data_IF_365872494130
#
_entry.id   IF_365872494130
#
_cell.length_a   1.000
_cell.length_b   1.000
_cell.length_c   1.000
_cell.angle_alpha   90.00
_cell.angle_beta   90.00
_cell.angle_gamma   90.00
#
_symmetry.space_group_name_H-M   'P 1'
#
loop_
_entity.id
_entity.type
_entity.pdbx_description
1 polymer ?
#
# COMPACT_ATOMS: atom_id res chain seq x y z
N UNK A 1 4.84 -6.01 -7.96
CA UNK A 1 4.53 -4.60 -8.21
C UNK A 1 4.93 -3.67 -8.95
N UNK A 2 6.16 -3.09 -8.80
CA UNK A 2 6.52 -2.13 -9.18
C UNK A 2 6.76 -1.90 -10.61
N UNK A 3 7.20 -3.35 -10.96
CA UNK A 3 7.51 -3.46 -12.44
C UNK A 3 6.33 -3.31 -13.74
N UNK A 4 4.83 -3.44 -12.92
CA UNK A 4 3.53 -3.78 -13.78
C UNK A 4 3.73 -1.67 -13.50
N UNK A 5 3.65 -1.08 -12.35
CA UNK A 5 3.53 0.52 -12.27
C UNK A 5 4.61 0.80 -13.03
N UNK A 6 5.54 0.31 -13.29
CA UNK A 6 6.89 1.31 -13.98
C UNK A 6 6.69 0.74 -15.88
N UNK A 7 6.15 -0.35 -16.24
CA UNK A 7 5.79 -0.28 -17.55
C UNK A 7 4.45 0.71 -17.88
N UNK A 8 3.76 0.79 -16.81
CA UNK A 8 2.39 1.82 -16.69
C UNK A 8 2.72 3.02 -17.06
N UNK A 9 4.10 4.00 -16.51
CA UNK A 9 4.47 5.30 -16.35
C UNK A 9 5.46 5.30 -17.86
N UNK A 10 5.77 4.04 -18.52
CA UNK A 10 6.83 4.35 -19.55
C UNK A 10 5.73 4.30 -20.64
N UNK A 11 4.77 3.39 -20.52
CA UNK A 11 3.97 3.84 -21.79
C UNK A 11 3.06 5.13 -21.83
N UNK A 12 2.33 5.57 -20.78
CA UNK A 12 1.96 6.59 -20.42
C UNK A 12 2.44 7.73 -21.02
N UNK A 13 3.89 7.44 -20.51
CA UNK A 13 5.09 8.92 -21.15
C UNK A 13 5.52 8.67 -22.66
N UNK A 14 5.35 7.74 -23.18
CA UNK A 14 6.17 7.26 -24.49
C UNK A 14 4.52 7.81 -25.40
N UNK A 15 3.39 7.80 -25.25
CA UNK A 15 2.17 8.33 -25.36
C UNK A 15 2.17 9.80 -25.25
N UNK A 16 2.50 10.26 -24.54
CA UNK A 16 2.49 11.34 -24.06
C UNK A 16 3.86 12.18 -25.12
N UNK A 17 5.14 11.73 -25.05
CA UNK A 17 6.09 12.26 -26.10
C UNK A 17 5.46 12.02 -27.65
N UNK A 18 4.78 11.50 -27.44
CA UNK A 18 4.38 10.94 -29.36
C UNK A 18 2.98 11.71 -29.61
N UNK A 19 2.64 12.45 -28.75
CA UNK A 19 1.60 13.75 -28.83
C UNK A 19 1.95 14.73 -28.82
N UNK A 20 3.52 14.95 -28.16
CA UNK A 20 3.73 16.19 -28.14
C UNK A 20 4.86 16.47 -29.32
N UNK A 21 5.33 15.56 -30.24
CA UNK A 21 6.17 15.24 -31.30
C UNK A 21 4.86 15.97 -32.44
N UNK A 22 3.79 15.14 -32.54
CA UNK A 22 2.64 15.38 -33.49
C UNK A 22 2.38 17.15 -33.55
N UNK A 23 2.00 17.60 -32.03
CA UNK A 23 1.89 18.72 -31.49
C UNK A 23 2.58 19.87 -32.58
N UNK A 24 4.10 19.71 -32.26
CA UNK A 24 4.70 20.61 -32.66
C UNK A 24 5.44 20.99 -34.46
N UNK A 25 4.52 19.17 -34.89
CA UNK A 25 4.52 20.00 -36.34
C UNK A 25 6.03 19.65 -37.04
N UNK A 26 5.89 19.17 -38.41
CA UNK A 26 7.10 19.08 -38.78
C UNK A 26 8.15 20.85 -39.64
N UNK A 27 7.44 21.48 -38.91
CA UNK A 27 7.90 23.44 -38.95
C UNK A 27 8.21 24.37 -37.81
N UNK A 28 8.90 23.75 -36.89
CA UNK A 28 9.18 24.52 -35.79
C UNK A 28 10.29 25.99 -36.24
N UNK A 29 9.86 27.27 -36.91
CA UNK A 29 10.50 27.87 -37.11
C UNK A 29 11.36 28.92 -35.65
N UNK A 30 12.71 28.83 -35.39
CA UNK A 30 13.58 30.00 -34.74
C UNK A 30 13.25 29.62 -33.39
N UNK A 31 12.70 28.44 -32.53
CA UNK A 31 12.55 28.33 -31.70
C UNK A 31 12.41 26.73 -31.59
N UNK A 32 13.68 25.97 -31.89
CA UNK A 32 13.76 24.41 -32.48
C UNK A 32 13.46 24.16 -30.10
N UNK A 33 12.50 23.53 -29.73
CA UNK A 33 12.33 22.81 -28.85
C UNK A 33 13.08 21.64 -29.03
N UNK A 34 14.04 20.94 -28.65
CA UNK A 34 14.48 19.63 -28.72
C UNK A 34 13.74 19.07 -27.56
N UNK A 35 12.43 18.12 -28.55
CA UNK A 35 12.29 16.83 -27.65
C UNK A 35 13.19 16.08 -27.23
N UNK A 36 13.36 15.25 -25.56
CA UNK A 36 13.62 14.19 -25.69
C UNK A 36 13.29 12.81 -26.38
N UNK A 37 13.92 11.94 -26.72
CA UNK A 37 13.35 10.83 -27.53
C UNK A 37 12.82 9.59 -26.28
N UNK A 38 13.55 9.91 -25.50
CA UNK A 38 12.76 9.06 -23.89
C UNK A 38 12.81 9.48 -22.82
N UNK A 39 12.30 9.42 -21.78
CA UNK A 39 12.48 9.92 -20.32
C UNK A 39 12.47 8.71 -19.64
N UNK A 40 14.15 8.90 -18.49
CA UNK A 40 14.36 7.72 -17.78
C UNK A 40 13.28 7.55 -16.57
N UNK A 41 13.27 6.47 -16.39
CA UNK A 41 12.44 5.72 -14.91
C UNK A 41 12.91 5.45 -13.91
N UNK A 42 13.12 5.55 -12.52
CA UNK A 42 14.17 5.05 -11.96
C UNK A 42 13.17 4.75 -10.75
N UNK A 43 13.29 3.94 -10.20
CA UNK A 43 13.15 3.98 -8.56
C UNK A 43 13.82 4.56 -7.82
N UNK A 44 13.21 5.02 -6.66
CA UNK A 44 13.44 5.51 -5.53
C UNK A 44 14.84 5.10 -5.06
N UNK A 45 14.89 3.32 -4.99
CA UNK A 45 16.55 3.00 -3.96
C UNK A 45 17.41 3.28 -5.19
N UNK A 46 17.27 3.55 -6.32
CA UNK A 46 18.46 3.26 -7.29
C UNK A 46 18.81 4.67 -7.25
N UNK A 47 18.16 5.70 -7.15
CA UNK A 47 19.20 7.34 -7.11
C UNK A 47 19.09 7.26 -5.75
N UNK A 48 18.64 6.89 -4.76
CA UNK A 48 19.29 6.82 -3.51
C UNK A 48 21.10 5.92 -3.53
N UNK A 49 20.40 4.68 -4.21
CA UNK A 49 22.06 3.82 -3.83
C UNK A 49 23.11 4.54 -4.68
N UNK A 50 22.85 5.24 -5.83
CA UNK A 50 23.69 5.86 -6.35
C UNK A 50 24.31 7.51 -5.81
N UNK A 51 23.79 7.74 -4.94
CA UNK A 51 24.01 9.14 -3.89
C UNK A 51 25.87 8.55 -2.82
N UNK A 52 26.42 9.32 -3.20
CA UNK A 52 27.91 9.43 -2.21
C UNK A 52 27.19 9.60 -0.85
N UNK A 53 28.54 9.79 0.37
CA UNK A 53 28.27 9.53 1.61
C UNK A 53 27.47 10.70 2.00
N UNK A 54 28.35 12.04 1.53
CA UNK A 54 27.94 13.45 1.58
C UNK A 54 26.19 13.83 1.22
N UNK A 55 26.02 13.20 -0.13
CA UNK A 55 24.90 13.74 -0.38
C UNK A 55 24.07 12.59 0.90
N UNK A 56 23.86 11.36 0.90
CA UNK A 56 23.27 10.60 2.23
C UNK A 56 23.20 11.26 2.94
N UNK A 57 23.75 12.04 3.99
CA UNK A 57 24.08 12.50 5.09
C UNK A 57 23.05 13.87 4.91
N UNK A 58 23.22 14.62 3.64
CA UNK A 58 22.26 15.57 3.56
C UNK A 58 20.61 15.27 3.13
N UNK A 59 20.46 14.20 2.69
CA UNK A 59 19.22 13.43 2.05
C UNK A 59 18.61 13.39 4.01
N UNK A 60 19.52 12.49 4.94
CA UNK A 60 19.13 11.80 5.88
C UNK A 60 19.03 13.33 7.03
N UNK A 61 19.92 14.22 6.97
CA UNK A 61 19.36 15.89 8.20
C UNK A 61 17.92 15.97 7.36
N UNK A 62 17.45 16.39 6.04
CA UNK A 62 16.46 16.44 5.47
C UNK A 62 15.19 15.61 5.94
N UNK A 63 15.27 14.26 5.56
CA UNK A 63 14.40 13.47 6.44
C UNK A 63 14.06 13.59 7.66
N UNK A 64 14.92 13.84 8.28
CA UNK A 64 15.05 14.17 10.14
C UNK A 64 14.45 15.38 10.25
N UNK A 65 14.25 16.57 9.38
CA UNK A 65 13.74 17.91 9.67
C UNK A 65 12.48 17.91 9.28
N UNK A 66 11.77 17.17 7.86
CA UNK A 66 10.76 16.97 7.44
C UNK A 66 10.06 15.93 8.69
N UNK A 67 10.26 15.06 9.57
CA UNK A 67 9.97 14.15 10.46
C UNK A 67 8.92 14.93 11.53
N UNK A 68 9.39 16.17 12.13
CA UNK A 68 8.82 17.17 12.50
C UNK A 68 8.20 18.44 12.25
N UNK A 69 7.51 18.19 11.39
CA UNK A 69 7.14 18.65 10.79
C UNK A 69 5.55 18.75 10.51
N UNK A 70 4.43 19.30 9.88
CA UNK A 70 3.67 19.04 9.84
C UNK A 70 2.77 18.78 8.42
N UNK A 71 3.88 18.49 7.48
CA UNK A 71 3.68 18.07 6.31
C UNK A 71 3.16 16.66 6.22
N UNK A 72 2.37 16.42 5.59
CA UNK A 72 1.51 14.80 5.40
C UNK A 72 3.14 14.02 4.76
N UNK A 73 2.72 12.56 5.19
CA UNK A 73 3.68 11.76 4.58
C UNK A 73 4.23 11.55 2.86
N UNK A 74 2.79 11.98 1.97
CA UNK A 74 3.14 11.68 0.89
C UNK A 74 4.04 13.14 0.35
N UNK A 75 3.87 14.48 1.14
CA UNK A 75 4.58 15.73 0.87
C UNK A 75 5.87 15.43 1.23
N UNK A 76 6.28 14.65 2.52
CA UNK A 76 7.81 14.53 2.72
C UNK A 76 8.44 13.68 1.85
N UNK A 77 7.65 12.61 1.08
CA UNK A 77 8.36 11.69 0.38
C UNK A 77 8.85 12.38 -0.84
N UNK A 78 7.71 13.39 -1.30
CA UNK A 78 7.92 14.27 -2.30
C UNK A 78 9.29 15.21 -2.47
N UNK A 79 9.22 15.82 -1.19
CA UNK A 79 11.01 16.54 -0.93
C UNK A 79 11.74 15.84 -1.17
N UNK A 80 11.81 14.75 0.31
CA UNK A 80 13.38 13.95 -0.24
C UNK A 80 13.19 13.39 -1.25
N UNK A 81 12.26 13.14 -2.58
CA UNK A 81 12.65 12.30 -3.70
C UNK A 81 13.43 13.20 -5.02
N UNK A 82 12.97 15.04 -4.39
CA UNK A 82 13.54 15.70 -5.03
C UNK A 82 14.52 16.22 -5.07
N UNK A 83 14.86 16.09 -3.34
CA UNK A 83 16.56 16.13 -2.69
C UNK A 83 17.30 15.30 -3.49
N UNK A 84 17.12 14.22 -3.51
CA UNK A 84 17.91 13.08 -3.96
C UNK A 84 17.82 13.06 -5.61
N UNK A 85 17.25 13.16 -6.15
CA UNK A 85 17.37 13.72 -7.55
C UNK A 85 18.35 14.87 -8.07
N UNK A 86 18.04 15.98 -6.76
CA UNK A 86 19.27 17.13 -7.13
C UNK A 86 20.34 16.83 -6.41
N UNK A 87 20.42 16.08 -5.93
CA UNK A 87 21.87 15.74 -5.28
C UNK A 87 22.70 14.38 -6.45
N UNK A 88 21.87 13.99 -6.76
CA UNK A 88 22.30 12.62 -8.02
C UNK A 88 23.10 13.38 -8.90
N UNK A 89 23.03 14.54 -9.70
CA UNK A 89 23.78 15.74 -10.77
C UNK A 89 23.16 14.72 -11.66
N UNK A 90 22.12 13.88 -11.79
CA UNK A 90 21.97 13.38 -12.95
C UNK A 90 21.16 14.76 -14.10
N UNK A 91 20.87 14.83 -15.23
CA UNK A 91 20.52 16.28 -16.04
C UNK A 91 19.50 16.16 -16.81
N UNK A 92 19.61 15.00 -17.26
CA UNK A 92 18.23 14.25 -18.44
C UNK A 92 16.99 14.44 -17.84
N UNK A 93 15.48 14.38 -18.44
CA UNK A 93 14.23 14.26 -17.22
C UNK A 93 14.19 13.28 -17.56
N UNK A 94 13.72 12.78 -16.15
CA UNK A 94 13.28 11.66 -16.02
C UNK A 94 12.27 11.48 -15.00
N UNK A 95 11.60 10.61 -14.43
CA UNK A 95 10.90 10.16 -13.74
C UNK A 95 11.19 9.14 -12.72
N UNK A 96 11.05 9.46 -11.32
CA UNK A 96 11.42 8.58 -10.15
C UNK A 96 10.15 8.01 -9.04
N UNK A 97 10.08 6.85 -9.33
CA UNK A 97 9.13 6.11 -8.74
C UNK A 97 9.26 5.67 -7.14
N UNK A 98 8.23 5.82 -6.34
CA UNK A 98 8.58 5.28 -4.78
C UNK A 98 7.32 5.29 -4.40
N UNK A 99 7.12 5.07 -3.13
CA UNK A 99 6.00 5.02 -2.21
C UNK A 99 5.70 6.36 -1.52
N UNK A 100 4.61 7.03 -1.27
CA UNK A 100 4.39 7.56 -0.54
C UNK A 100 3.39 7.88 0.75
N UNK A 101 3.36 6.69 1.09
CA UNK A 101 2.35 6.50 2.32
C UNK A 101 2.79 4.68 2.94
N UNK A 102 2.17 5.07 4.28
CA UNK A 102 2.42 3.40 4.93
C UNK A 102 1.90 2.17 4.26
N UNK A 103 3.45 0.85 4.34
CA UNK A 103 2.44 -0.20 4.22
C UNK A 103 1.02 -1.10 4.79
N UNK A 104 0.35 -1.21 3.87
CA UNK A 104 -0.45 -1.87 4.17
C UNK A 104 -0.56 -3.31 3.72
N UNK A 105 -0.04 -4.05 4.54
CA UNK A 105 0.55 -5.96 3.85
C UNK A 105 -0.88 -6.70 3.96
N UNK A 106 -0.57 -7.33 2.84
CA UNK A 106 -1.54 -8.60 2.57
C UNK A 106 -1.39 -9.93 3.42
N UNK A 107 -2.40 -9.76 4.51
CA UNK A 107 -2.24 -10.97 5.34
C UNK A 107 -3.29 -12.39 5.13
N UNK A 108 -2.21 -13.28 5.69
CA UNK A 108 -3.03 -14.45 5.14
C UNK A 108 -2.99 -15.50 6.47
N UNK A 109 -3.76 -16.66 6.60
CA UNK A 109 -4.34 -17.30 7.26
C UNK A 109 -3.94 -18.87 7.34
N UNK A 110 -2.98 -19.54 6.81
CA UNK A 110 -2.80 -20.70 6.76
C UNK A 110 -1.38 -21.04 6.65
N UNK A 111 -0.27 -20.28 7.73
CA UNK A 111 1.19 -20.50 7.73
C UNK A 111 0.65 -21.31 9.51
N UNK A 112 -0.15 -21.55 10.50
CA UNK A 112 0.19 -22.05 11.60
C UNK A 112 -1.56 -22.87 11.88
N UNK A 113 -1.00 -23.73 12.58
CA UNK A 113 -2.58 -24.48 12.59
C UNK A 113 -3.87 -23.65 13.40
N UNK A 114 -3.01 -23.01 14.49
CA UNK A 114 -4.05 -21.60 14.66
C UNK A 114 -4.98 -20.96 13.52
N UNK A 115 -4.18 -20.37 12.69
CA UNK A 115 -4.65 -19.73 11.80
C UNK A 115 -5.45 -20.98 10.34
N UNK A 116 -5.29 -22.16 10.19
CA UNK A 116 -6.21 -23.19 9.61
C UNK A 116 -7.21 -23.59 9.78
N UNK A 117 -7.22 -23.39 11.76
CA UNK A 117 -8.68 -23.91 12.62
C UNK A 117 -9.29 -22.72 12.38
N UNK A 118 -8.90 -21.35 11.93
CA UNK A 118 -9.54 -19.86 12.47
C UNK A 118 -10.34 -19.85 10.68
N UNK A 119 -9.45 -20.54 9.91
CA UNK A 119 -9.94 -20.09 8.60
C UNK A 119 -11.07 -21.27 8.61
N UNK A 120 -10.91 -22.60 8.93
CA UNK A 120 -11.84 -23.68 8.86
C UNK A 120 -13.12 -23.58 9.72
N UNK A 121 -13.17 -22.46 10.70
CA UNK A 121 -14.25 -22.42 11.61
C UNK A 121 -15.35 -21.51 11.00
N UNK A 122 -14.18 -20.64 10.05
CA UNK A 122 -15.20 -19.19 9.61
C UNK A 122 -15.79 -19.81 8.34
N UNK A 123 -15.28 -20.70 7.57
CA UNK A 123 -15.68 -21.46 6.23
C UNK A 123 -17.13 -21.91 6.16
N UNK A 124 -17.27 -23.08 7.65
CA UNK A 124 -18.19 -23.62 8.15
C UNK A 124 -19.33 -23.21 8.27
N UNK A 125 -18.77 -21.65 9.65
CA UNK A 125 -20.10 -20.67 9.67
C UNK A 125 -20.47 -20.61 8.76
N UNK A 126 -19.89 -19.84 7.87
CA UNK A 126 -20.40 -18.99 6.20
C UNK A 126 -21.14 -20.15 5.52
N UNK A 127 -20.56 -21.64 5.43
CA UNK A 127 -21.68 -22.40 4.88
C UNK A 127 -22.77 -22.74 5.10
N UNK A 128 -22.97 -22.78 6.58
CA UNK A 128 -24.25 -22.64 7.10
C UNK A 128 -24.99 -21.74 7.40
N UNK A 129 -24.75 -20.24 7.29
CA UNK A 129 -25.32 -19.23 7.43
C UNK A 129 -26.46 -18.86 6.83
N UNK A 130 -26.98 -18.99 5.69
CA UNK A 130 -28.28 -19.56 5.03
C UNK A 130 -29.21 -20.44 6.20
N UNK A 131 -29.00 -21.04 6.21
CA UNK A 131 -29.77 -22.62 7.19
C UNK A 131 -30.02 -21.71 8.66
N UNK A 132 -29.14 -21.29 9.66
CA UNK A 132 -28.78 -20.96 10.75
C UNK A 132 -29.51 -19.22 11.16
N UNK A 133 -29.05 -18.28 9.91
CA UNK A 133 -29.51 -17.40 9.74
C UNK A 133 -30.63 -16.60 8.87
N UNK A 134 -30.74 -17.14 7.64
CA UNK A 134 -31.70 -16.92 6.72
C UNK A 134 -31.22 -15.95 5.70
N UNK A 135 -29.84 -15.74 5.87
CA UNK A 135 -29.18 -15.11 5.14
C UNK A 135 -27.66 -15.46 4.45
N UNK A 136 -26.80 -15.22 3.53
CA UNK A 136 -25.64 -15.84 3.24
C UNK A 136 -24.77 -14.68 3.51
N UNK A 137 -23.28 -15.44 4.36
CA UNK A 137 -21.97 -15.19 4.47
C UNK A 137 -20.90 -15.23 3.61
N UNK A 138 -20.30 -14.45 3.05
CA UNK A 138 -18.96 -14.98 2.36
C UNK A 138 -17.88 -14.55 2.99
N UNK A 139 -16.97 -15.63 2.56
CA UNK A 139 -15.67 -15.42 3.47
C UNK A 139 -14.83 -14.84 2.18
N UNK A 140 -14.44 -13.50 2.25
CA UNK A 140 -13.66 -13.01 1.42
C UNK A 140 -11.57 -12.94 1.64
N UNK A 141 -10.74 -13.02 0.46
CA UNK A 141 -9.46 -13.40 1.01
C UNK A 141 -8.74 -11.79 0.97
N UNK A 142 -9.38 -10.68 0.27
CA UNK A 142 -9.26 -9.48 -0.01
C UNK A 142 -10.40 -8.86 0.80
N UNK A 143 -9.70 -7.89 1.60
CA UNK A 143 -10.66 -6.36 2.14
C UNK A 143 -10.38 -5.20 1.47
N UNK A 144 -10.91 -4.17 0.99
CA UNK A 144 -10.55 -3.51 -0.10
C UNK A 144 -10.14 -1.68 0.55
N UNK A 145 -10.69 -2.25 1.71
CA UNK A 145 -10.38 -1.06 2.45
C UNK A 145 -9.04 -1.21 3.75
N UNK A 146 -8.54 0.12 4.53
CA UNK A 146 -7.59 0.01 5.33
C UNK A 146 -8.40 -0.74 6.69
N UNK A 147 -7.55 -1.56 6.94
CA UNK A 147 -7.33 -2.44 8.57
C UNK A 147 -6.21 -2.47 9.15
N UNK A 148 -6.24 -2.79 10.64
CA UNK A 148 -5.60 -2.72 11.59
C UNK A 148 -4.72 -4.06 11.05
N UNK A 149 -5.49 -4.96 10.32
CA UNK A 149 -5.16 -6.43 10.20
C UNK A 149 -3.65 -6.39 9.27
N UNK A 150 -3.53 -5.48 8.40
CA UNK A 150 -2.34 -5.31 7.99
C UNK A 150 -1.03 -5.15 9.07
N UNK A 151 -1.03 -4.87 10.07
CA UNK A 151 -0.20 -4.62 11.34
C UNK A 151 -0.21 -5.61 12.32
N UNK A 152 -1.47 -6.35 12.18
CA UNK A 152 -1.61 -7.52 13.18
C UNK A 152 -1.50 -8.70 12.51
N UNK A 153 -2.17 -9.07 11.72
CA UNK A 153 -2.27 -10.36 10.44
C UNK A 153 -0.39 -11.23 10.47
N UNK A 154 -0.83 -12.73 10.23
CA UNK A 154 0.25 -12.90 9.28
C UNK A 154 0.41 -12.73 8.11
N UNK A 155 1.88 -11.73 8.46
CA UNK A 155 2.70 -11.74 6.99
C UNK A 155 4.20 -11.81 6.90
N UNK A 156 4.55 -11.90 5.76
CA UNK A 156 5.95 -11.62 5.63
C UNK A 156 6.89 -10.70 6.01
N UNK A 157 7.56 -10.68 7.02
CA UNK A 157 7.90 -9.25 6.75
C UNK A 157 8.74 -8.99 5.59
N UNK A 158 9.38 -9.74 5.12
CA UNK A 158 10.30 -9.35 3.96
C UNK A 158 9.87 -8.83 2.99
N UNK A 159 8.71 -9.29 2.93
CA UNK A 159 8.01 -8.63 1.68
C UNK A 159 7.96 -7.08 1.97
N UNK A 160 8.61 -6.40 2.91
CA UNK A 160 8.29 -4.98 3.25
C UNK A 160 9.77 -4.58 2.58
N UNK A 161 10.74 -4.92 2.22
CA UNK A 161 12.29 -4.82 1.88
C UNK A 161 12.29 -4.18 0.97
N UNK A 162 11.24 -4.19 -0.33
CA UNK A 162 10.98 -3.38 -1.77
C UNK A 162 10.37 -2.31 -1.20
N UNK A 163 9.44 -2.37 -0.38
CA UNK A 163 8.47 -0.94 -0.05
C UNK A 163 9.64 -0.03 0.61
N UNK A 164 10.14 -0.43 1.79
CA UNK A 164 11.09 0.27 2.72
C UNK A 164 12.46 0.66 1.81
N UNK A 165 12.59 0.16 0.92
CA UNK A 165 13.98 0.87 -0.10
C UNK A 165 13.29 1.92 -0.75
N UNK A 166 12.55 2.28 -0.89
CA UNK A 166 11.63 3.01 -2.34
C UNK A 166 10.32 3.51 -1.51
N UNK A 167 10.35 3.84 -0.40
CA UNK A 167 10.12 5.06 0.55
C UNK A 167 10.86 6.05 0.94
N UNK A 168 10.81 6.73 0.84
CA UNK A 168 11.82 8.17 0.98
C UNK A 168 12.12 8.72 2.45
N UNK A 169 10.74 8.55 2.73
CA UNK A 169 10.80 8.78 4.26
C UNK A 169 10.52 7.61 5.16
N UNK A 170 10.87 6.21 4.66
CA UNK A 170 11.32 4.75 5.54
C UNK A 170 11.48 5.00 7.16
N UNK A 171 12.66 5.71 7.31
CA UNK A 171 13.37 5.48 8.32
C UNK A 171 12.64 6.61 9.10
N UNK A 172 12.37 8.24 8.84
CA UNK A 172 11.83 9.00 9.50
C UNK A 172 10.47 9.17 9.95
N UNK A 173 9.99 8.72 8.93
CA UNK A 173 8.71 9.15 8.83
C UNK A 173 7.94 8.29 8.73
N UNK A 174 8.09 7.04 8.15
CA UNK A 174 6.86 5.45 8.24
C UNK A 174 7.21 5.20 9.96
N UNK A 175 9.06 5.35 10.25
CA UNK A 175 9.34 4.73 11.86
C UNK A 175 9.11 3.08 11.73
N UNK A 176 9.28 2.45 10.93
CA UNK A 176 8.91 1.23 10.71
C UNK A 176 9.77 0.19 11.76
N UNK A 177 9.43 -0.52 12.77
CA UNK A 177 10.18 -1.13 13.73
C UNK A 177 11.30 -2.30 13.16
N UNK A 178 12.35 -2.19 13.51
CA UNK A 178 13.66 -2.86 13.04
C UNK A 178 13.27 -4.28 13.00
N UNK A 179 12.43 -4.59 14.61
CA UNK A 179 12.41 -6.35 14.71
C UNK A 179 10.89 -6.20 15.26
N UNK A 180 10.16 -7.18 14.85
CA UNK A 180 8.66 -7.74 15.67
C UNK A 180 7.91 -6.33 14.88
N UNK A 181 7.63 -5.70 13.98
CA UNK A 181 6.68 -4.98 13.21
C UNK A 181 5.43 -5.52 13.05
N UNK A 182 5.21 -7.09 13.25
CA UNK A 182 4.10 -7.29 12.97
C UNK A 182 3.87 -8.19 14.28
N UNK A 183 2.58 -8.20 14.51
CA UNK A 183 1.94 -9.55 15.93
C UNK A 183 2.28 -10.59 15.36
N UNK A 184 1.78 -11.12 13.59
CA UNK A 184 2.25 -11.99 13.92
C UNK A 184 0.47 -12.93 14.36
N UNK A 185 -0.34 -12.42 14.42
CA UNK A 185 -1.22 -12.96 14.73
C UNK A 185 -2.72 -13.31 13.89
N UNK A 186 -3.03 -14.54 13.58
CA UNK A 186 -3.67 -15.19 13.05
C UNK A 186 -5.02 -14.63 13.52
N UNK A 187 -5.58 -13.86 12.19
CA UNK A 187 -6.72 -12.55 12.20
C UNK A 187 -7.67 -12.78 10.96
N UNK A 188 -8.65 -12.40 11.23
CA UNK A 188 -10.02 -12.63 10.36
C UNK A 188 -11.02 -10.86 10.82
N UNK A 189 -11.32 -10.55 9.38
CA UNK A 189 -12.14 -9.33 9.75
C UNK A 189 -13.71 -9.80 9.84
N UNK A 190 -14.49 -9.57 10.26
CA UNK A 190 -15.72 -9.86 10.36
C UNK A 190 -16.81 -8.40 11.21
N UNK A 191 -17.45 -7.71 10.01
CA UNK A 191 -17.89 -6.80 9.99
C UNK A 191 -19.67 -6.45 9.60
N UNK A 192 -20.29 -5.43 10.08
CA UNK A 192 -21.51 -5.29 9.27
C UNK A 192 -21.37 -5.35 8.23
N UNK A 193 -22.69 -5.85 7.47
CA UNK A 193 -23.50 -5.50 5.87
C UNK A 193 -23.78 -3.90 5.98
N UNK A 194 -23.30 -3.27 4.64
CA UNK A 194 -23.57 -1.74 4.70
C UNK A 194 -23.16 -1.37 3.41
N UNK A 195 -23.30 0.09 2.76
CA UNK A 195 -22.66 0.70 2.13
C UNK A 195 -22.45 2.23 2.57
N UNK A 196 -21.58 2.69 1.72
CA UNK A 196 -20.97 4.31 1.70
C UNK A 196 -19.94 4.56 2.76
N UNK A 197 -19.74 3.61 3.33
CA UNK A 197 -18.91 3.51 4.46
C UNK A 197 -17.95 4.60 4.33
N UNK A 198 -17.67 5.35 5.61
CA UNK A 198 -16.90 7.01 5.38
C UNK A 198 -17.33 7.76 4.58
N UNK A 199 -18.60 7.87 4.41
CA UNK A 199 -19.21 8.91 4.00
C UNK A 199 -20.35 9.58 4.21
N UNK A 200 -20.95 10.48 4.10
CA UNK A 200 -22.33 11.40 4.74
C UNK A 200 -23.12 10.40 4.80
N UNK A 201 -23.40 9.65 3.36
CA UNK A 201 -24.37 8.24 2.81
C UNK A 201 -24.13 7.11 3.65
N UNK A 202 -23.12 6.88 4.70
CA UNK A 202 -22.99 5.66 5.31
C UNK A 202 -24.11 4.70 6.22
N UNK A 203 -24.73 3.71 5.38
CA UNK A 203 -25.73 3.31 6.31
C UNK A 203 -25.08 1.52 6.34
N UNK A 204 -26.29 0.92 7.12
CA UNK A 204 -25.88 -0.55 7.19
C UNK A 204 -27.46 -1.21 7.75
N UNK A 205 -27.12 -2.47 7.63
CA UNK A 205 -28.53 -3.06 7.43
C UNK A 205 -28.85 -3.49 9.02
N UNK A 206 -30.01 -2.81 9.61
CA UNK A 206 -29.93 -2.81 10.83
C UNK A 206 -29.96 -4.34 11.57
N UNK A 207 -31.07 -5.85 10.41
CA UNK A 207 -31.38 -6.71 10.75
C UNK A 207 -30.14 -7.75 11.32
N UNK A 208 -29.03 -7.29 9.53
CA UNK A 208 -27.81 -8.09 10.07
C UNK A 208 -27.12 -7.74 11.05
N UNK A 209 -26.73 -6.69 11.14
CA UNK A 209 -25.96 -6.19 11.83
C UNK A 209 -26.11 -6.39 13.63
N UNK A 210 -27.81 -5.99 14.04
CA UNK A 210 -28.03 -5.85 15.71
C UNK A 210 -28.42 -7.80 15.51
N UNK A 211 -29.27 -8.39 14.47
CA UNK A 211 -29.61 -9.87 14.83
C UNK A 211 -28.70 -11.26 14.70
N UNK A 212 -27.64 -10.72 13.30
CA UNK A 212 -27.30 -11.93 12.56
C UNK A 212 -25.52 -11.86 13.01
N UNK A 213 -25.54 -10.82 12.66
CA UNK A 213 -23.49 -10.15 13.27
C UNK A 213 -23.49 -10.91 14.97
N UNK A 214 -24.17 -10.35 15.63
CA UNK A 214 -23.65 -10.93 17.49
C UNK A 214 -23.05 -12.45 17.32
N UNK A 215 -24.63 -13.19 16.55
CA UNK A 215 -24.60 -14.59 16.55
C UNK A 215 -23.28 -15.01 15.77
N UNK A 216 -22.90 -14.60 15.18
CA UNK A 216 -22.19 -15.20 13.68
C UNK A 216 -20.69 -14.76 15.21
N UNK A 217 -20.52 -13.62 15.54
CA UNK A 217 -19.14 -13.43 16.56
C UNK A 217 -18.73 -14.49 17.55
N UNK A 218 -20.41 -14.43 18.48
CA UNK A 218 -20.77 -15.94 19.25
C UNK A 218 -20.10 -17.12 18.92
N UNK A 219 -20.18 -17.64 17.34
CA UNK A 219 -20.27 -18.88 17.72
C UNK A 219 -18.82 -19.00 17.08
N UNK A 220 -18.39 -17.94 16.39
CA UNK A 220 -16.53 -18.12 16.39
C UNK A 220 -16.21 -18.03 17.37
N UNK A 221 -15.90 -17.19 17.97
CA UNK A 221 -15.82 -17.19 19.81
C UNK A 221 -15.90 -18.43 20.26
N UNK A 222 -16.90 -18.92 20.49
CA UNK A 222 -17.45 -19.90 21.06
C UNK A 222 -16.16 -21.59 20.43
N UNK A 223 -16.74 -21.41 18.92
CA UNK A 223 -16.22 -22.53 18.16
C UNK A 223 -14.10 -22.62 18.72
N UNK A 224 -13.87 -21.15 18.94
CA UNK A 224 -12.23 -21.01 18.96
C UNK A 224 -11.93 -21.53 20.17
N UNK A 225 -12.71 -21.01 21.79
CA UNK A 225 -12.14 -21.20 22.93
C UNK A 225 -12.96 -22.89 23.38
N UNK A 226 -13.71 -23.20 23.03
CA UNK A 226 -13.73 -24.72 22.88
C UNK A 226 -13.01 -25.35 22.13
N UNK A 227 -11.68 -25.75 22.90
CA UNK A 227 -10.91 -26.79 22.68
C UNK A 227 -11.80 -27.82 22.61
N UNK A 228 -11.19 -28.63 21.55
CA UNK A 228 -11.73 -30.63 22.39
C UNK A 228 -10.52 -30.96 22.91
#
# INVERSE_FOLDING_TARGET
MLDRFERLCADAVSACLGDLKLRLGPGNGSAAVNLVDSVALHRFEAIAAGLDEDAKSKLGELGASLADGELSLPEQCRLVTEEAWRLSHLSEPAIVVGFGSIPYLPTNLYQTPAAKRLREIALEIAANATRRYGCAIGCADYFAGISDMSFFGEAVESSLDVVARNTPMWRDGVRWPLHRGLANIPTINIGPWGRDYHTPLERLHIGYSFNVLPRVLGEVCTALLNEG
#
